data_IF_544686358475
#
_entry.id   IF_544686358475
#
_cell.length_a   1.000
_cell.length_b   1.000
_cell.length_c   1.000
_cell.angle_alpha   90.00
_cell.angle_beta   90.00
_cell.angle_gamma   90.00
#
_symmetry.space_group_name_H-M   'P 1'
#
loop_
_entity.id
_entity.type
_entity.pdbx_description
1 polymer ?
#
# COMPACT_ATOMS: atom_id res chain seq x y z
N UNK A 1 -5.07 -9.71 27.51
CA UNK A 1 -3.40 -9.20 27.47
C UNK A 1 -3.02 -9.33 26.04
N UNK A 2 -2.16 -7.76 25.60
CA UNK A 2 -1.74 -7.87 24.59
C UNK A 2 -0.03 -7.79 24.81
N UNK A 3 0.42 -8.82 23.97
CA UNK A 3 2.12 -9.62 24.05
C UNK A 3 2.68 -8.98 23.61
N UNK A 4 3.85 -7.87 23.92
CA UNK A 4 4.78 -7.21 23.35
C UNK A 4 5.62 -7.91 22.34
N UNK A 5 5.88 -7.46 20.55
CA UNK A 5 6.75 -7.87 20.11
C UNK A 5 7.78 -7.93 20.12
N UNK A 6 8.71 -8.81 20.13
CA UNK A 6 10.31 -9.23 20.22
C UNK A 6 11.74 -9.13 19.19
N UNK A 7 10.76 -9.06 17.99
CA UNK A 7 11.55 -9.35 17.01
C UNK A 7 11.87 -8.44 16.49
N UNK A 8 12.37 -8.43 15.01
CA UNK A 8 13.47 -6.96 13.84
C UNK A 8 12.29 -6.09 13.97
N UNK A 9 13.32 -4.65 13.83
CA UNK A 9 12.05 -3.45 13.64
C UNK A 9 11.24 -3.77 12.78
N UNK A 10 10.02 -3.48 12.41
CA UNK A 10 8.54 -3.39 11.44
C UNK A 10 9.46 -2.00 10.80
N UNK A 11 9.30 -2.22 9.96
CA UNK A 11 8.85 -0.78 8.99
C UNK A 11 7.64 -0.24 8.95
N UNK A 12 7.11 0.86 8.67
CA UNK A 12 5.69 1.09 8.58
C UNK A 12 5.09 0.88 7.20
N UNK A 13 5.97 1.12 6.19
CA UNK A 13 5.91 0.64 4.92
C UNK A 13 5.35 -1.12 5.12
N UNK A 14 6.46 -1.66 5.60
CA UNK A 14 5.94 -3.11 5.96
C UNK A 14 4.69 -3.71 6.36
N UNK A 15 4.40 -2.85 7.36
CA UNK A 15 2.94 -2.91 8.23
C UNK A 15 1.79 -2.52 7.01
N UNK A 16 2.22 -1.71 6.48
CA UNK A 16 0.73 -1.41 5.78
C UNK A 16 0.77 -2.02 4.24
N UNK A 17 1.89 -2.99 3.87
CA UNK A 17 2.12 -3.98 3.37
C UNK A 17 1.39 -5.01 3.35
N UNK A 18 1.38 -5.48 4.59
CA UNK A 18 0.80 -6.81 5.35
C UNK A 18 -0.45 -6.28 5.19
N UNK A 19 -1.25 -5.18 6.27
CA UNK A 19 -2.29 -4.69 6.01
C UNK A 19 -3.21 -4.73 4.93
N UNK A 20 -2.43 -4.64 3.51
CA UNK A 20 -3.11 -4.85 2.43
C UNK A 20 -3.35 -6.23 1.97
N UNK A 21 -1.88 -6.81 1.90
CA UNK A 21 -2.14 -8.33 1.79
C UNK A 21 -2.98 -9.02 3.32
N UNK A 22 -3.47 -8.69 4.38
CA UNK A 22 -4.27 -9.39 5.34
C UNK A 22 -5.77 -9.39 4.82
N UNK A 23 -6.38 -8.26 4.10
CA UNK A 23 -7.28 -7.88 3.67
C UNK A 23 -7.68 -8.50 2.17
N UNK A 24 -6.85 -9.04 1.39
CA UNK A 24 -6.66 -9.35 0.14
C UNK A 24 -6.71 -11.25 0.59
N UNK A 25 -6.14 -11.79 1.59
CA UNK A 25 -5.86 -12.60 1.35
C UNK A 25 -7.02 -13.34 2.64
N UNK A 26 -7.71 -12.56 3.45
CA UNK A 26 -9.12 -12.84 3.81
C UNK A 26 -9.93 -13.48 3.02
N UNK A 27 -10.07 -12.83 2.10
CA UNK A 27 -10.85 -13.12 0.71
C UNK A 27 -10.69 -14.75 0.11
N UNK A 28 -9.10 -14.62 -0.37
CA UNK A 28 -8.62 -16.02 -0.38
C UNK A 28 -9.22 -17.22 0.77
N UNK A 29 -8.98 -17.00 1.76
CA UNK A 29 -9.24 -18.17 2.52
C UNK A 29 -10.77 -18.02 2.83
N UNK A 30 -11.95 -16.97 2.89
CA UNK A 30 -13.24 -17.23 2.58
C UNK A 30 -13.45 -17.86 1.47
N UNK A 31 -12.14 -18.48 0.18
CA UNK A 31 -12.96 -19.25 -0.65
C UNK A 31 -13.50 -18.57 -1.74
N UNK A 32 -13.58 -17.28 -1.80
CA UNK A 32 -14.16 -16.07 -2.61
C UNK A 32 -13.19 -15.85 -3.35
N UNK A 33 -11.94 -15.56 -3.86
CA UNK A 33 -10.97 -15.15 -4.31
C UNK A 33 -9.92 -16.04 -4.28
N UNK A 34 -9.14 -15.95 -5.42
CA UNK A 34 -7.97 -16.75 -5.98
C UNK A 34 -6.45 -15.85 -5.37
N UNK A 35 -5.71 -16.34 -4.97
CA UNK A 35 -4.63 -15.41 -4.50
C UNK A 35 -4.19 -14.55 -6.34
N UNK A 36 -4.04 -15.13 -7.30
CA UNK A 36 -4.04 -13.99 -8.44
C UNK A 36 -4.69 -13.26 -8.56
N UNK A 37 -6.09 -13.06 -7.94
CA UNK A 37 -6.74 -11.92 -7.55
C UNK A 37 -6.10 -10.76 -6.94
N UNK A 38 -5.51 -11.22 -5.91
CA UNK A 38 -4.91 -9.97 -4.58
C UNK A 38 -3.85 -9.68 -5.15
N UNK A 39 -2.67 -10.59 -6.03
CA UNK A 39 -1.54 -10.24 -6.68
C UNK A 39 -1.88 -8.96 -7.77
N UNK A 40 -2.74 -9.34 -8.45
CA UNK A 40 -3.24 -8.33 -9.61
C UNK A 40 -4.27 -7.23 -9.04
N UNK A 41 -5.06 -7.39 -8.10
CA UNK A 41 -5.37 -6.06 -7.41
C UNK A 41 -4.32 -4.87 -7.37
N UNK A 42 -3.34 -5.14 -6.17
CA UNK A 42 -2.29 -4.51 -6.07
C UNK A 42 -1.57 -3.41 -7.00
N UNK A 43 -1.42 -3.76 -7.76
CA UNK A 43 -0.52 -2.47 -8.87
C UNK A 43 -1.74 -2.18 -9.55
N UNK A 44 -2.92 -2.61 -9.82
CA UNK A 44 -3.89 -1.52 -9.83
C UNK A 44 -4.90 -0.58 -8.99
N UNK A 45 -4.72 -0.73 -8.15
CA UNK A 45 -5.23 0.29 -6.93
C UNK A 45 -4.03 0.98 -6.18
N UNK A 46 -2.65 0.97 -6.61
CA UNK A 46 -1.52 1.46 -6.72
C UNK A 46 -1.66 2.61 -7.63
N UNK A 47 -1.68 2.23 -8.96
CA UNK A 47 -1.79 2.93 -10.05
C UNK A 47 -2.79 3.91 -10.02
N UNK A 48 -4.10 3.30 -9.26
CA UNK A 48 -5.01 4.52 -9.00
C UNK A 48 -4.72 5.01 -8.17
N UNK A 49 -4.49 5.05 -7.18
CA UNK A 49 -4.05 5.80 -5.99
C UNK A 49 -2.61 6.98 -6.30
N UNK A 50 -1.87 6.48 -7.35
CA UNK A 50 -0.99 7.45 -7.80
C UNK A 50 -1.65 8.63 -8.84
N UNK A 51 -2.89 7.99 -9.64
CA UNK A 51 -3.28 9.43 -10.15
C UNK A 51 -4.48 10.13 -9.43
N UNK A 52 -4.76 9.82 -8.23
CA UNK A 52 -5.25 10.76 -7.38
C UNK A 52 -4.39 11.58 -6.63
N UNK A 53 -3.19 10.83 -6.08
CA UNK A 53 -1.91 11.72 -5.51
C UNK A 53 -1.70 13.04 -6.46
N UNK A 54 -1.25 12.36 -7.76
CA UNK A 54 -1.41 13.86 -9.10
C UNK A 54 -2.21 14.53 -8.76
N UNK A 55 -3.04 14.08 -9.20
CA UNK A 55 -4.32 15.20 -9.17
C UNK A 55 -4.63 16.10 -7.97
N UNK A 56 -4.20 15.35 -6.90
CA UNK A 56 -4.89 16.56 -5.41
C UNK A 56 -3.22 17.13 -5.47
N UNK A 57 -2.41 17.12 -5.83
CA UNK A 57 -1.03 17.81 -5.57
C UNK A 57 -1.42 19.16 -6.29
N UNK A 58 -1.91 18.81 -7.21
CA UNK A 58 -2.22 20.25 -7.83
C UNK A 58 -3.01 21.52 -7.23
N UNK A 59 -3.86 20.74 -6.36
CA UNK A 59 -4.77 21.56 -5.60
C UNK A 59 -3.87 22.12 -4.19
N UNK A 60 -2.88 21.97 -4.31
CA UNK A 60 -1.84 22.31 -3.08
C UNK A 60 -1.58 23.77 -3.29
N UNK A 61 -1.89 25.07 -2.48
CA UNK A 61 -1.85 26.48 -2.60
C UNK A 61 0.22 26.60 -2.36
N UNK A 62 0.16 26.21 -1.22
CA UNK A 62 1.54 26.21 -0.97
C UNK A 62 2.69 25.30 -2.33
N UNK A 63 3.89 25.67 -2.04
CA UNK A 63 4.88 25.30 -2.75
C UNK A 63 4.89 23.49 -2.04
N UNK A 64 4.66 22.48 -3.49
CA UNK A 64 4.66 21.58 -2.62
C UNK A 64 5.49 20.29 -3.88
N UNK A 65 6.57 19.86 -2.64
CA UNK A 65 7.08 19.16 -4.37
C UNK A 65 6.67 17.66 -4.51
N UNK A 66 5.95 16.56 -4.09
CA UNK A 66 5.03 16.27 -4.10
C UNK A 66 4.89 14.69 -3.14
N UNK A 67 4.22 13.71 -3.62
CA UNK A 67 4.59 12.58 -2.63
C UNK A 67 5.06 11.86 -2.64
N UNK A 68 6.27 11.28 -1.80
CA UNK A 68 7.05 9.96 -1.87
C UNK A 68 7.03 8.88 -0.88
N UNK A 69 6.87 7.98 -1.85
CA UNK A 69 6.39 6.84 -1.49
C UNK A 69 7.84 4.97 -1.92
N UNK A 70 7.54 4.30 -1.36
CA UNK A 70 7.99 3.17 -1.69
C UNK A 70 6.74 2.13 -2.47
N UNK A 71 6.89 1.87 -3.87
CA UNK A 71 5.67 0.99 -4.76
C UNK A 71 5.72 -0.09 -4.24
N UNK A 72 4.84 -1.04 -4.40
CA UNK A 72 4.21 -2.46 -3.86
C UNK A 72 5.69 -3.77 -4.76
N UNK A 73 6.15 -3.46 -5.45
CA UNK A 73 7.67 -3.65 -6.46
C UNK A 73 9.10 -3.09 -5.95
N UNK A 74 8.92 -2.58 -4.95
CA UNK A 74 9.98 -1.83 -4.31
C UNK A 74 10.76 -0.50 -4.72
N UNK A 75 9.69 -0.29 -5.84
CA UNK A 75 10.37 1.16 -6.70
C UNK A 75 9.90 2.47 -6.02
N UNK A 76 10.68 3.50 -5.58
CA UNK A 76 10.50 4.92 -4.78
C UNK A 76 9.65 5.77 -6.14
N UNK A 77 9.01 6.46 -6.19
CA UNK A 77 8.30 7.03 -6.39
C UNK A 77 8.22 8.85 -5.64
N UNK A 78 8.01 9.51 -6.32
CA UNK A 78 7.53 10.99 -6.20
C UNK A 78 6.70 11.19 -7.13
N UNK A 79 5.25 11.84 -6.64
CA UNK A 79 4.34 12.33 -7.65
C UNK A 79 3.87 13.37 -7.39
#
# INVERSE_FOLDING_TARGET
MQLPYQGPALTIGGELNKLALNYSGGRTWGGIHWRSDAAASFPQGENLAITLLREQRATFAEPFDGFTFTRFDGSRITV
#
